data_IF_601088671489
#
_entry.id   IF_601088671489
#
_cell.length_a   1.000
_cell.length_b   1.000
_cell.length_c   1.000
_cell.angle_alpha   90.00
_cell.angle_beta   90.00
_cell.angle_gamma   90.00
#
_symmetry.space_group_name_H-M   'P 1'
#
loop_
_entity.id
_entity.type
_entity.pdbx_description
1 polymer ?
#
# COMPACT_ATOMS: atom_id res chain seq x y z
N UNK A 1 3.49 21.41 26.77
CA UNK A 1 4.43 20.07 26.49
C UNK A 1 3.29 18.98 25.89
N UNK A 2 3.57 17.80 25.27
CA UNK A 2 3.33 17.04 24.69
C UNK A 2 4.15 15.66 24.55
N UNK A 3 3.24 14.67 25.21
CA UNK A 3 4.23 13.35 25.79
C UNK A 3 4.78 12.58 24.52
N UNK A 4 3.45 12.17 23.37
CA UNK A 4 3.35 11.63 22.13
C UNK A 4 3.17 12.30 21.29
N UNK A 5 2.98 12.12 19.92
CA UNK A 5 2.73 12.95 18.86
C UNK A 5 2.23 11.53 18.01
N UNK A 6 0.24 11.61 18.25
CA UNK A 6 -0.14 10.78 16.89
C UNK A 6 -0.40 10.98 15.86
N UNK A 7 0.37 10.75 14.96
CA UNK A 7 0.61 11.24 13.57
C UNK A 7 -0.51 10.69 12.69
N UNK A 8 -1.45 11.44 12.14
CA UNK A 8 -2.87 11.42 11.23
C UNK A 8 -2.75 11.67 10.08
N UNK A 9 -1.40 12.43 9.71
CA UNK A 9 -1.19 13.20 8.32
C UNK A 9 -0.92 11.78 7.20
N UNK A 10 -1.42 12.40 6.12
CA UNK A 10 -1.47 11.49 4.84
C UNK A 10 -0.40 11.86 3.80
N UNK A 11 -0.27 11.06 2.50
CA UNK A 11 1.01 11.43 1.52
C UNK A 11 2.50 12.36 1.74
N UNK A 12 2.22 13.03 0.90
CA UNK A 12 3.62 13.88 1.15
C UNK A 12 3.64 15.09 2.43
N UNK A 13 5.25 14.77 2.93
CA UNK A 13 5.58 15.08 3.98
C UNK A 13 4.73 14.46 5.27
N UNK A 14 3.90 13.84 5.48
CA UNK A 14 3.15 12.91 6.65
C UNK A 14 3.71 11.40 6.53
N UNK A 15 3.86 10.55 5.52
CA UNK A 15 4.16 9.58 5.19
C UNK A 15 5.20 9.55 4.49
N UNK A 16 6.21 10.13 4.52
CA UNK A 16 7.33 10.09 3.70
C UNK A 16 8.73 10.42 4.38
N UNK A 17 8.73 10.00 5.71
CA UNK A 17 9.58 9.93 6.68
C UNK A 17 10.03 11.63 6.95
N UNK A 18 9.38 12.98 6.60
CA UNK A 18 9.43 14.15 6.56
C UNK A 18 9.21 14.76 7.70
N UNK A 19 7.82 14.13 8.51
CA UNK A 19 7.18 14.84 9.62
C UNK A 19 8.19 14.25 11.38
N UNK A 20 9.03 12.45 10.45
CA UNK A 20 9.29 11.75 11.53
C UNK A 20 10.47 12.71 11.73
N UNK A 21 11.10 12.68 10.75
CA UNK A 21 12.69 12.98 10.85
C UNK A 21 12.12 14.45 11.59
N UNK A 22 11.38 15.44 11.64
CA UNK A 22 11.41 16.33 12.41
C UNK A 22 10.77 16.05 14.07
N UNK A 23 10.36 15.16 14.08
CA UNK A 23 9.76 14.67 15.10
C UNK A 23 11.05 13.95 16.34
N UNK A 24 12.36 13.21 15.48
CA UNK A 24 13.08 12.94 15.95
C UNK A 24 14.17 14.15 16.58
N UNK A 25 14.31 15.18 15.61
CA UNK A 25 15.26 15.97 15.63
C UNK A 25 15.01 16.81 17.15
N UNK A 26 13.36 16.71 17.27
CA UNK A 26 13.45 17.39 18.63
C UNK A 26 12.46 16.50 19.97
N UNK A 27 12.96 15.53 19.64
CA UNK A 27 12.79 14.15 20.59
C UNK A 27 11.70 13.63 20.66
N UNK A 28 10.95 13.57 20.41
CA UNK A 28 9.09 13.47 20.10
C UNK A 28 8.35 12.33 19.94
N UNK A 29 8.66 11.07 20.70
CA UNK A 29 7.72 9.68 20.85
C UNK A 29 6.77 10.40 19.88
N UNK A 30 6.42 9.51 19.05
CA UNK A 30 5.11 9.27 17.48
C UNK A 30 5.01 8.30 17.41
N UNK A 31 3.85 7.97 17.06
CA UNK A 31 2.99 6.71 16.68
C UNK A 31 3.43 6.28 15.16
N UNK A 32 3.54 5.26 14.25
CA UNK A 32 3.84 4.41 13.20
C UNK A 32 5.24 4.48 12.98
N UNK A 33 5.59 4.02 11.69
CA UNK A 33 6.56 4.05 11.05
C UNK A 33 7.68 4.96 11.16
N UNK A 34 8.90 4.80 11.24
CA UNK A 34 9.79 6.12 11.31
C UNK A 34 10.16 6.12 10.14
N UNK A 35 11.79 7.35 9.93
CA UNK A 35 12.01 7.90 8.85
C UNK A 35 12.36 7.05 7.77
N UNK A 36 13.04 6.22 7.49
CA UNK A 36 13.65 5.02 6.13
C UNK A 36 12.31 4.00 6.24
N UNK A 37 11.57 3.47 7.11
CA UNK A 37 10.23 2.91 6.62
C UNK A 37 9.74 3.59 6.09
N UNK A 38 9.25 4.90 6.65
CA UNK A 38 8.18 5.64 5.68
C UNK A 38 8.63 6.12 4.22
N UNK A 39 10.09 6.18 4.07
CA UNK A 39 10.83 6.80 2.71
C UNK A 39 10.74 5.43 1.77
N UNK A 40 10.95 4.52 1.81
CA UNK A 40 10.77 3.38 1.47
C UNK A 40 9.55 2.63 1.67
N UNK A 41 8.60 2.93 1.78
CA UNK A 41 7.09 2.45 1.48
C UNK A 41 7.09 3.56 0.77
N UNK A 42 6.72 4.37 0.31
CA UNK A 42 6.78 5.38 -0.15
C UNK A 42 6.96 5.50 -1.46
N UNK A 43 8.49 4.95 -1.57
CA UNK A 43 8.87 4.80 -3.40
C UNK A 43 9.11 3.27 -3.45
N UNK A 44 7.68 3.27 -4.39
CA UNK A 44 7.12 1.96 -4.72
C UNK A 44 8.69 1.23 -5.35
N UNK A 45 9.40 1.54 -6.21
CA UNK A 45 10.75 1.03 -6.58
C UNK A 45 11.34 0.75 -5.68
N UNK A 46 12.07 1.61 -4.84
CA UNK A 46 12.74 1.22 -3.62
C UNK A 46 12.18 0.04 -2.76
N UNK A 47 11.01 0.11 -2.64
CA UNK A 47 9.97 -0.88 -1.83
C UNK A 47 10.25 -2.13 -2.17
N UNK A 48 9.72 -2.44 -3.71
CA UNK A 48 9.60 -3.11 -4.73
C UNK A 48 11.09 -4.05 -4.75
N UNK A 49 12.13 -3.12 -4.90
CA UNK A 49 13.34 -4.02 -4.95
C UNK A 49 14.12 -4.45 -3.80
N UNK A 50 13.40 -3.72 -2.57
CA UNK A 50 14.27 -4.14 -1.52
C UNK A 50 13.17 -5.20 -1.21
N UNK A 51 12.00 -5.61 -1.05
CA UNK A 51 11.33 -7.23 -0.74
C UNK A 51 11.64 -8.08 -1.62
N UNK A 52 11.99 -7.56 -3.04
CA UNK A 52 12.34 -8.89 -3.87
C UNK A 52 13.68 -9.56 -3.65
N UNK A 53 14.61 -8.20 -3.47
CA UNK A 53 15.83 -9.00 -2.91
C UNK A 53 16.17 -9.51 -1.81
N UNK A 54 15.34 -9.12 -0.82
CA UNK A 54 14.87 -9.83 0.59
C UNK A 54 14.49 -11.21 0.54
N UNK A 55 13.41 -11.58 -0.43
CA UNK A 55 12.51 -12.91 -0.67
C UNK A 55 13.21 -13.80 -1.51
N UNK A 56 13.72 -13.39 -2.64
CA UNK A 56 13.64 -13.98 -4.16
C UNK A 56 14.72 -15.18 -3.67
N UNK A 57 15.11 -15.88 -3.03
CA UNK A 57 15.62 -17.03 -2.04
C UNK A 57 14.70 -17.89 -1.10
N UNK A 58 13.71 -17.13 -0.80
CA UNK A 58 13.03 -18.02 -0.02
C UNK A 58 11.85 -19.09 -0.78
N UNK A 59 11.42 -19.88 0.20
CA UNK A 59 10.52 -20.88 -0.17
C UNK A 59 9.53 -20.45 -1.04
N UNK A 60 9.15 -19.44 -0.11
CA UNK A 60 7.50 -18.50 -0.76
C UNK A 60 8.09 -17.17 -1.48
N UNK A 61 8.46 -16.64 -2.42
CA UNK A 61 9.12 -15.42 -2.75
C UNK A 61 7.66 -14.22 -2.77
N UNK A 62 7.85 -13.06 -2.30
CA UNK A 62 6.65 -12.03 -2.83
C UNK A 62 6.85 -11.35 -4.33
N UNK A 63 5.77 -11.52 -5.05
CA UNK A 63 5.96 -11.21 -6.66
C UNK A 63 4.95 -9.90 -6.17
N UNK A 64 5.30 -9.59 -7.32
CA UNK A 64 4.94 -7.66 -7.95
C UNK A 64 5.05 -8.16 -9.06
N UNK A 65 3.84 -7.21 -10.20
CA UNK A 65 3.65 -6.73 -10.64
C UNK A 65 4.58 -6.40 -11.77
N UNK A 66 4.88 -6.83 -12.93
CA UNK A 66 6.20 -6.80 -13.85
C UNK A 66 6.35 -5.56 -14.27
N UNK A 67 7.90 -4.78 -14.22
CA UNK A 67 7.88 -3.25 -14.04
C UNK A 67 7.81 -3.03 -15.66
N UNK A 68 7.18 -2.63 -16.46
CA UNK A 68 7.63 -2.12 -18.45
C UNK A 68 8.52 -0.89 -18.28
N UNK A 69 8.13 -0.03 -17.52
CA UNK A 69 9.18 0.52 -18.34
C UNK A 69 8.93 2.31 -16.71
N UNK A 70 10.44 2.63 -16.73
CA UNK A 70 9.78 3.85 -15.99
C UNK A 70 10.27 5.33 -16.71
N UNK A 71 9.38 5.81 -16.55
CA UNK A 71 9.06 7.32 -17.49
C UNK A 71 9.24 8.35 -16.81
N UNK A 72 10.16 9.44 -17.11
CA UNK A 72 11.09 10.47 -16.92
C UNK A 72 10.87 11.43 -17.97
N UNK A 73 9.92 11.21 -19.25
CA UNK A 73 10.05 12.01 -20.37
C UNK A 73 8.41 12.38 -20.33
N UNK A 74 8.37 14.14 -20.88
CA UNK A 74 7.16 14.48 -20.90
C UNK A 74 6.34 13.65 -21.72
N UNK A 75 6.82 13.37 -22.78
CA UNK A 75 5.76 11.93 -23.94
C UNK A 75 6.81 10.82 -23.74
N UNK A 76 6.02 9.83 -23.43
CA UNK A 76 6.40 8.55 -23.76
C UNK A 76 5.36 7.50 -24.37
N UNK A 77 5.89 6.32 -24.73
CA UNK A 77 5.74 5.00 -25.42
C UNK A 77 5.86 3.61 -24.61
N UNK A 78 5.18 2.90 -24.63
CA UNK A 78 5.51 1.84 -24.07
C UNK A 78 5.15 0.94 -25.33
N UNK A 79 6.27 0.68 -26.13
CA UNK A 79 6.75 -0.21 -27.54
C UNK A 79 7.16 -1.19 -27.52
N UNK A 80 7.44 -1.75 -26.06
CA UNK A 80 7.44 -3.23 -26.49
C UNK A 80 6.32 -4.55 -25.31
N UNK A 81 5.06 -3.49 -24.83
CA UNK A 81 3.99 -4.28 -24.40
C UNK A 81 2.69 -4.16 -25.16
N UNK A 82 2.01 -5.01 -25.58
CA UNK A 82 0.63 -5.00 -26.07
C UNK A 82 -0.50 -5.13 -25.44
N UNK A 83 -0.33 -5.75 -24.08
CA UNK A 83 -1.12 -5.67 -23.29
C UNK A 83 -1.70 -4.70 -22.60
N UNK A 84 -2.77 -4.57 -21.15
CA UNK A 84 -2.99 -3.81 -20.51
C UNK A 84 -2.01 -3.46 -19.53
N UNK A 85 -1.97 -2.13 -19.40
CA UNK A 85 -1.02 -1.93 -17.88
C UNK A 85 -1.25 -0.78 -17.44
N UNK A 86 -0.97 -0.50 -15.98
CA UNK A 86 -0.96 0.55 -15.16
C UNK A 86 0.05 1.38 -14.94
N UNK A 87 -0.21 3.03 -15.79
CA UNK A 87 0.67 4.04 -14.66
C UNK A 87 0.46 4.47 -13.87
N UNK A 88 1.17 5.12 -12.98
CA UNK A 88 1.10 5.32 -11.53
C UNK A 88 2.61 6.04 -11.10
N UNK A 89 2.65 7.21 -10.38
CA UNK A 89 3.44 8.12 -9.57
C UNK A 89 4.41 6.56 -8.72
N UNK A 90 5.56 7.01 -9.00
CA UNK A 90 6.62 6.35 -8.29
C UNK A 90 6.55 6.50 -6.99
N UNK A 91 6.47 8.00 -6.61
CA UNK A 91 5.89 8.48 -4.96
C UNK A 91 4.92 9.42 -4.92
N UNK A 92 3.91 8.90 -3.99
CA UNK A 92 2.92 8.86 -3.89
C UNK A 92 1.78 7.93 -3.42
N UNK A 93 0.78 7.84 -3.13
CA UNK A 93 -0.91 7.41 -2.19
C UNK A 93 -1.48 7.36 -2.88
N UNK A 94 -2.84 6.81 -2.27
CA UNK A 94 -3.65 7.05 -2.18
C UNK A 94 -5.00 6.74 -3.81
N UNK A 95 -4.07 5.87 -4.36
CA UNK A 95 -4.69 5.89 -5.92
C UNK A 95 -4.93 7.21 -6.80
N UNK A 96 -4.18 8.22 -6.44
CA UNK A 96 -4.26 9.54 -7.05
C UNK A 96 -2.70 9.32 -8.16
N UNK A 97 -3.99 9.67 -9.19
CA UNK A 97 -3.21 9.65 -11.04
C UNK A 97 -2.51 8.20 -11.45
N UNK A 98 -3.59 7.31 -10.82
CA UNK A 98 -3.16 5.84 -11.23
C UNK A 98 -4.23 6.31 -12.53
N UNK A 99 -3.43 5.75 -13.78
CA UNK A 99 -3.96 5.56 -15.38
C UNK A 99 -3.99 4.18 -15.62
N UNK A 100 -5.15 3.38 -15.90
CA UNK A 100 -5.05 2.12 -16.74
C UNK A 100 -5.56 2.38 -18.41
N UNK A 101 -4.60 1.69 -18.81
CA UNK A 101 -4.42 1.38 -20.57
C UNK A 101 -4.83 0.36 -20.93
N UNK A 102 -5.45 0.46 -21.53
CA UNK A 102 -6.28 -1.26 -21.86
C UNK A 102 -5.30 -2.01 -23.15
N UNK A 103 -4.70 -0.69 -24.07
CA UNK A 103 -3.99 -0.98 -24.71
C UNK A 103 -2.61 -0.07 -25.25
N UNK A 104 -1.39 -0.51 -25.06
CA UNK A 104 -0.28 0.46 -24.89
C UNK A 104 0.21 0.74 -26.13
N UNK A 105 0.07 -0.04 -27.58
CA UNK A 105 -0.38 0.93 -28.70
C UNK A 105 -1.20 2.63 -29.29
N UNK A 106 -1.12 2.57 -28.22
CA UNK A 106 -2.12 4.30 -28.47
C UNK A 106 -1.08 5.02 -28.56
N UNK A 107 -1.38 6.37 -29.24
CA UNK A 107 -0.75 7.54 -29.27
C UNK A 107 0.09 7.96 -27.84
N UNK A 108 1.10 8.88 -28.35
CA UNK A 108 2.08 9.12 -27.01
C UNK A 108 1.07 9.78 -25.75
N UNK A 109 1.49 9.37 -24.63
CA UNK A 109 0.85 9.41 -23.57
C UNK A 109 1.36 10.67 -23.06
N UNK A 110 0.66 11.51 -22.17
CA UNK A 110 1.20 12.81 -21.97
C UNK A 110 1.53 12.88 -20.32
N UNK A 111 2.62 13.06 -19.93
CA UNK A 111 3.47 12.13 -18.71
C UNK A 111 2.44 13.63 -17.48
N UNK A 112 2.00 13.13 -16.34
CA UNK A 112 0.81 14.03 -15.50
C UNK A 112 2.60 15.25 -14.96
N UNK A 113 2.33 16.96 -15.27
CA UNK A 113 3.52 17.33 -14.75
C UNK A 113 3.43 17.01 -13.34
N UNK A 114 2.79 17.07 -12.63
CA UNK A 114 2.71 16.96 -10.92
C UNK A 114 3.67 16.03 -10.37
N UNK A 115 4.88 15.06 -11.55
CA UNK A 115 5.31 14.22 -11.14
C UNK A 115 6.74 13.92 -11.59
N UNK A 116 7.71 13.90 -11.35
CA UNK A 116 8.74 13.45 -11.72
C UNK A 116 9.24 12.55 -12.53
N UNK A 117 8.87 10.93 -11.85
CA UNK A 117 8.93 10.20 -12.15
C UNK A 117 7.40 9.53 -12.11
N UNK A 118 6.85 8.46 -13.39
CA UNK A 118 6.05 8.01 -13.45
C UNK A 118 6.39 6.14 -13.60
N UNK A 119 6.23 4.92 -13.03
CA UNK A 119 6.29 3.76 -13.88
C UNK A 119 5.02 3.22 -14.22
N UNK A 120 5.52 2.31 -15.39
CA UNK A 120 4.12 1.56 -15.77
C UNK A 120 4.58 -0.04 -15.43
N UNK A 121 3.49 -0.44 -14.91
CA UNK A 121 3.47 -1.77 -14.67
C UNK A 121 2.30 -2.57 -15.24
N UNK A 122 2.80 -4.37 -15.25
CA UNK A 122 1.10 -5.05 -16.33
C UNK A 122 0.09 -5.32 -15.41
N UNK A 123 -0.92 -4.70 -15.93
CA UNK A 123 -2.10 -5.19 -15.12
C UNK A 123 -2.64 -6.75 -14.86
N UNK A 124 -2.37 -6.82 -13.62
CA UNK A 124 -2.43 -8.28 -13.39
C UNK A 124 -3.85 -8.22 -12.15
N UNK A 125 -4.47 -9.74 -12.18
CA UNK A 125 -5.63 -9.85 -11.39
C UNK A 125 -6.69 -8.62 -11.36
N UNK A 126 -7.75 -9.31 -10.70
CA UNK A 126 -9.23 -8.51 -11.02
C UNK A 126 -9.25 -8.04 -9.39
N UNK A 127 -9.29 -9.13 -8.72
CA UNK A 127 -9.77 -8.73 -7.16
C UNK A 127 -8.38 -8.08 -6.20
N UNK A 128 -8.74 -6.86 -5.59
CA UNK A 128 -8.22 -6.20 -4.67
C UNK A 128 -8.43 -6.72 -3.03
N UNK A 129 -7.05 -7.35 -3.00
CA UNK A 129 -7.43 -7.48 -1.76
C UNK A 129 -6.32 -6.68 -0.27
N UNK A 130 -6.61 -6.64 0.80
CA UNK A 130 -5.95 -5.71 1.77
C UNK A 130 -5.60 -6.50 2.92
N UNK A 131 -4.11 -6.12 3.63
CA UNK A 131 -3.99 -6.61 5.41
C UNK A 131 -3.46 -5.62 6.02
N UNK A 132 -3.92 -5.49 6.69
CA UNK A 132 -3.31 -4.53 8.06
C UNK A 132 -2.42 -5.62 9.02
N UNK A 133 -1.66 -5.20 9.33
CA UNK A 133 -0.56 -5.65 10.52
C UNK A 133 -0.60 -4.42 11.74
N UNK A 134 -1.06 -4.69 12.69
CA UNK A 134 -0.77 -4.02 13.82
C UNK A 134 0.12 -4.82 14.76
N UNK A 135 1.29 -4.40 15.69
CA UNK A 135 2.04 -4.76 16.39
C UNK A 135 2.53 -6.07 15.69
N UNK A 136 2.76 -6.28 15.03
CA UNK A 136 3.58 -7.65 14.38
C UNK A 136 2.75 -8.82 14.02
N UNK A 137 0.82 -8.28 14.38
CA UNK A 137 0.25 -9.35 13.99
C UNK A 137 -0.76 -9.41 12.67
N UNK A 138 -0.34 -9.45 11.54
CA UNK A 138 -1.15 -9.50 10.70
C UNK A 138 -2.79 -9.69 10.91
N UNK A 139 -4.58 -9.07 10.94
CA UNK A 139 -5.42 -8.84 11.13
C UNK A 139 -6.06 -9.98 10.70
N UNK A 140 -6.70 -9.33 9.46
CA UNK A 140 -7.79 -10.25 8.67
C UNK A 140 -7.17 -9.76 6.80
N UNK A 141 -7.59 -10.58 6.02
CA UNK A 141 -7.86 -10.63 4.48
C UNK A 141 -9.24 -9.45 4.65
N UNK A 142 -9.05 -8.37 3.73
CA UNK A 142 -10.30 -7.70 3.22
C UNK A 142 -10.62 -7.76 1.88
N UNK A 143 -11.20 -8.03 0.73
CA UNK A 143 -11.41 -7.61 -0.28
C UNK A 143 -12.23 -6.60 -0.16
N UNK A 144 -11.45 -5.85 -1.62
CA UNK A 144 -12.20 -4.32 -1.92
C UNK A 144 -12.99 -4.68 -3.23
N UNK A 145 -13.89 -4.53 -3.17
CA UNK A 145 -15.38 -4.83 -4.07
C UNK A 145 -15.72 -2.58 -4.56
N UNK A 146 -15.53 -2.64 -5.67
CA UNK A 146 -16.16 -1.45 -6.40
C UNK A 146 -17.63 -1.39 -6.93
N UNK A 147 -18.37 -0.57 -6.08
CA UNK A 147 -20.06 -0.54 -6.15
C UNK A 147 -20.53 -0.24 -7.94
N UNK A 148 -19.19 0.99 -8.36
CA UNK A 148 -19.92 1.16 -9.53
C UNK A 148 -19.17 0.15 -11.10
N UNK A 149 -19.55 0.05 -12.25
CA UNK A 149 -19.40 -0.62 -13.13
C UNK A 149 -17.80 0.04 -13.80
N UNK A 150 -16.74 0.44 -12.94
CA UNK A 150 -15.94 0.39 -13.29
C UNK A 150 -14.50 -0.21 -12.63
N UNK A 151 -13.76 -0.51 -13.88
CA UNK A 151 -12.29 -1.57 -13.47
C UNK A 151 -11.71 -1.38 -12.56
N UNK A 152 -11.97 -0.35 -11.63
CA UNK A 152 -10.68 0.51 -11.00
C UNK A 152 -11.17 1.13 -9.84
N UNK A 153 -10.86 0.49 -8.31
CA UNK A 153 -10.76 1.04 -6.88
C UNK A 153 -9.97 2.60 -7.16
N UNK A 154 -10.23 3.70 -8.14
CA UNK A 154 -9.74 5.27 -7.78
C UNK A 154 -10.11 5.83 -6.06
N UNK A 155 -9.56 6.96 -6.45
CA UNK A 155 -9.75 7.91 -5.28
C UNK A 155 -10.72 8.62 -4.62
N UNK A 156 -11.49 8.81 -6.04
CA UNK A 156 -13.10 8.97 -5.84
C UNK A 156 -13.68 7.40 -4.92
N UNK A 157 -13.55 6.74 -5.34
CA UNK A 157 -14.12 5.07 -4.71
C UNK A 157 -13.55 4.81 -3.66
N UNK A 158 -12.72 5.64 -2.79
CA UNK A 158 -12.07 5.41 -1.38
C UNK A 158 -12.62 6.52 -0.46
N UNK A 159 -13.57 7.43 -0.73
CA UNK A 159 -13.76 8.18 0.43
C UNK A 159 -15.57 8.50 -0.43
N UNK A 160 -15.91 8.12 -1.07
CA UNK A 160 -17.35 7.98 -1.39
C UNK A 160 -18.24 6.95 -0.50
N UNK A 161 -18.75 7.48 0.28
CA UNK A 161 -19.62 7.10 1.15
C UNK A 161 -20.47 5.50 0.51
N UNK A 162 -20.63 4.82 -1.24
CA UNK A 162 -20.67 4.48 -1.74
C UNK A 162 -20.01 3.63 -2.57
N UNK A 163 -18.82 4.34 -2.30
CA UNK A 163 -17.98 3.96 -3.53
C UNK A 163 -17.30 2.76 -3.84
N UNK A 164 -17.20 2.01 -2.49
CA UNK A 164 -16.63 0.64 -2.44
C UNK A 164 -17.73 -0.06 -1.38
N UNK A 165 -17.38 -1.52 -1.39
CA UNK A 165 -17.99 -2.25 -0.50
C UNK A 165 -16.85 -3.46 -0.23
N UNK A 166 -16.71 -3.72 1.11
CA UNK A 166 -15.65 -4.46 1.68
C UNK A 166 -16.08 -6.11 2.46
N UNK A 167 -15.51 -6.86 2.10
CA UNK A 167 -16.09 -8.31 2.28
C UNK A 167 -14.24 -9.19 2.72
N UNK A 168 -15.02 -8.95 4.58
CA UNK A 168 -14.03 -8.91 5.23
C UNK A 168 -15.20 -10.92 6.47
N UNK A 169 -14.28 -11.70 6.33
CA UNK A 169 -12.98 -12.11 5.95
C UNK A 169 -13.11 -11.82 4.04
N UNK A 170 -12.06 -12.02 3.41
CA UNK A 170 -12.22 -12.12 1.70
C UNK A 170 -12.40 -13.40 1.60
N UNK A 171 -13.60 -13.80 0.75
CA UNK A 171 -14.10 -15.30 0.13
C UNK A 171 -13.17 -15.24 -0.98
N UNK A 172 -11.69 -15.32 -0.71
CA UNK A 172 -10.60 -16.85 -1.46
C UNK A 172 -10.25 -18.05 -0.97
N UNK A 173 -9.55 -18.92 -1.86
CA UNK A 173 -8.71 -19.81 -1.22
C UNK A 173 -8.24 -19.71 -0.34
N UNK A 174 -8.05 -20.41 0.71
CA UNK A 174 -7.29 -20.88 2.41
C UNK A 174 -5.49 -20.42 1.60
N UNK A 175 -4.90 -21.43 1.12
CA UNK A 175 -3.64 -20.92 0.39
C UNK A 175 -2.96 -19.66 0.19
N UNK A 176 -4.31 -19.06 -0.54
CA UNK A 176 -4.13 -17.31 -0.83
C UNK A 176 -4.09 -16.25 -0.05
N UNK A 177 -5.22 -16.97 1.19
CA UNK A 177 -5.58 -15.85 2.40
C UNK A 177 -4.24 -16.21 3.23
N UNK A 178 -3.36 -16.90 3.68
CA UNK A 178 -3.08 -17.43 4.45
C UNK A 178 -1.39 -17.20 3.79
N UNK A 179 -1.29 -16.86 2.68
CA UNK A 179 0.00 -16.62 1.89
C UNK A 179 -0.21 -14.56 2.04
N UNK A 180 -1.42 -13.92 2.01
CA UNK A 180 -1.53 -13.01 1.65
C UNK A 180 -1.14 -12.10 3.45
N UNK A 181 -1.54 -12.82 4.70
CA UNK A 181 -1.18 -12.46 5.83
C UNK A 181 0.31 -12.74 5.92
N UNK A 182 0.78 -13.89 5.81
CA UNK A 182 2.06 -14.18 5.39
C UNK A 182 3.03 -13.03 4.93
N UNK A 183 2.44 -12.51 4.15
CA UNK A 183 3.66 -11.65 2.96
C UNK A 183 3.27 -10.35 3.22
N UNK A 184 2.03 -10.10 3.87
CA UNK A 184 1.98 -8.56 4.49
C UNK A 184 2.88 -8.67 6.15
N UNK A 185 2.77 -9.58 6.69
CA UNK A 185 3.97 -9.94 7.88
C UNK A 185 4.98 -9.81 7.64
N UNK A 186 5.56 -10.45 6.46
CA UNK A 186 6.93 -10.33 5.78
C UNK A 186 7.49 -8.94 5.73
N UNK A 187 6.42 -8.62 5.09
CA UNK A 187 6.80 -7.47 4.30
C UNK A 187 6.72 -6.45 5.67
N UNK A 188 5.76 -5.64 6.38
CA UNK A 188 6.17 -5.05 7.73
C UNK A 188 7.28 -5.35 8.27
N UNK A 189 8.18 -6.11 8.40
CA UNK A 189 9.10 -6.84 8.98
C UNK A 189 10.53 -6.32 8.32
N UNK A 190 10.70 -6.45 7.06
CA UNK A 190 11.68 -6.23 5.86
C UNK A 190 11.84 -4.79 5.65
N UNK A 191 10.59 -4.15 5.91
CA UNK A 191 10.86 -2.33 5.75
C UNK A 191 10.74 -1.58 7.10
N UNK A 192 10.93 -2.75 8.63
CA UNK A 192 10.97 -1.70 9.58
C UNK A 192 10.27 -1.25 10.10
N UNK A 193 8.88 -1.65 9.85
CA UNK A 193 7.21 -0.69 9.97
C UNK A 193 7.28 -1.64 11.58
N UNK A 194 6.42 0.46 12.05
CA UNK A 194 6.39 -0.18 13.61
C UNK A 194 4.77 0.34 13.75
N UNK A 195 4.47 0.00 14.89
CA UNK A 195 3.02 -0.10 15.33
C UNK A 195 2.15 -0.67 14.35
N UNK A 196 1.87 0.14 13.24
CA UNK A 196 0.44 -0.23 12.20
C UNK A 196 0.93 -0.14 10.95
N UNK A 197 0.75 -0.77 9.77
CA UNK A 197 1.08 -0.88 8.06
C UNK A 197 -0.35 -1.63 7.72
N UNK A 198 -0.37 -0.92 6.52
CA UNK A 198 -1.57 -1.70 5.71
C UNK A 198 -0.52 -2.28 4.19
N UNK A 199 -0.96 -3.61 3.45
CA UNK A 199 -0.09 -4.16 2.38
C UNK A 199 -1.27 -4.21 1.45
N UNK A 200 -1.50 -4.10 0.25
CA UNK A 200 -2.24 -3.96 -0.49
C UNK A 200 -1.80 -4.98 -1.38
N UNK A 201 -2.35 -5.73 -2.44
CA UNK A 201 -2.55 -6.99 -3.13
C UNK A 201 -3.60 -7.05 -4.55
N UNK A 202 -2.82 -7.27 -5.22
CA UNK A 202 -4.28 -7.92 -6.44
C UNK A 202 -3.96 -9.35 -6.63
N UNK A 203 -5.55 -10.22 -6.24
CA UNK A 203 -5.17 -11.38 -6.59
C UNK A 203 -5.98 -11.80 -8.09
N UNK A 204 -5.27 -12.70 -9.00
CA UNK A 204 -6.08 -13.38 -10.09
C UNK A 204 -5.83 -14.65 -9.82
N UNK A 205 -7.44 -15.04 -9.66
CA UNK A 205 -8.60 -15.80 -9.75
C UNK A 205 -8.20 -16.92 -10.50
N UNK A 206 -8.39 -16.14 -11.65
CA UNK A 206 -7.84 -17.54 -13.26
C UNK A 206 -6.16 -18.60 -13.12
N UNK A 207 -5.42 -17.90 -12.48
CA UNK A 207 -3.83 -18.36 -12.09
C UNK A 207 -3.70 -18.85 -11.58
N UNK A 208 -4.88 -18.46 -9.85
CA UNK A 208 -4.10 -18.57 -8.42
C UNK A 208 -3.31 -17.84 -8.00
N UNK A 209 -2.91 -16.84 -8.64
CA UNK A 209 -1.68 -16.21 -8.06
C UNK A 209 -1.81 -14.36 -7.19
N UNK A 210 -1.21 -14.39 -6.23
CA UNK A 210 -1.23 -13.38 -5.63
C UNK A 210 0.16 -12.10 -5.88
N UNK A 211 -0.21 -10.82 -5.85
CA UNK A 211 0.71 -9.85 -6.63
C UNK A 211 0.72 -8.76 -5.58
N UNK A 212 1.89 -8.47 -4.66
CA UNK A 212 2.19 -7.11 -4.00
C UNK A 212 1.95 -6.40 -4.63
N UNK A 213 1.08 -4.88 -4.41
CA UNK A 213 1.32 -3.76 -4.89
C UNK A 213 2.60 -2.67 -4.47
N UNK A 214 1.93 -2.57 -3.12
CA UNK A 214 2.12 -1.61 -2.28
C UNK A 214 2.08 -1.63 -0.53
N UNK A 215 2.77 -1.02 0.42
CA UNK A 215 2.71 -1.13 1.58
C UNK A 215 2.68 0.35 2.14
N UNK A 216 1.21 0.58 2.92
CA UNK A 216 1.57 1.82 3.60
C UNK A 216 1.38 1.75 5.15
N UNK A 217 2.41 2.79 5.43
CA UNK A 217 2.67 2.91 6.82
C UNK A 217 2.20 3.93 7.62
N UNK A 218 1.01 4.16 6.83
CA UNK A 218 0.20 5.69 7.59
C UNK A 218 -1.06 5.17 6.97
N UNK A 219 -1.65 4.10 7.29
CA UNK A 219 -2.89 3.88 6.86
C UNK A 219 -4.23 4.74 7.69
N UNK A 220 -5.37 4.88 6.93
CA UNK A 220 -6.27 5.95 7.56
C UNK A 220 -6.93 5.37 8.61
N UNK A 221 -7.49 6.02 9.43
CA UNK A 221 -7.79 6.25 10.86
C UNK A 221 -9.07 6.47 10.87
N UNK A 222 -9.71 6.48 9.90
CA UNK A 222 -11.62 7.07 10.52
C UNK A 222 -11.98 5.47 10.90
N UNK A 223 -13.65 6.16 10.93
CA UNK A 223 -14.42 4.17 11.52
C UNK A 223 -14.60 3.50 9.90
N UNK A 224 -14.64 4.30 8.94
CA UNK A 224 -14.69 3.85 7.79
C UNK A 224 -13.90 2.73 7.25
N UNK A 225 -12.21 3.28 7.58
CA UNK A 225 -11.20 2.98 6.98
C UNK A 225 -10.60 1.37 7.18
N UNK A 226 -10.19 1.11 6.62
CA UNK A 226 -9.81 -0.45 6.27
C UNK A 226 -9.41 -1.02 7.17
N UNK A 227 -8.36 -0.62 8.03
CA UNK A 227 -7.45 -0.66 9.18
C UNK A 227 -8.52 -1.15 10.65
N UNK A 228 -8.80 -0.40 10.88
CA UNK A 228 -9.81 0.29 11.88
C UNK A 228 -11.26 -1.12 11.85
N UNK A 229 -11.34 -1.05 10.32
CA UNK A 229 -12.81 -2.10 10.21
C UNK A 229 -11.97 -3.59 10.49
N UNK A 230 -10.50 -4.07 9.56
CA UNK A 230 -10.20 -4.97 10.22
C UNK A 230 -9.57 -5.25 11.58
N UNK A 231 -9.36 -4.12 11.97
CA UNK A 231 -8.92 -4.38 14.03
C UNK A 231 -10.55 -4.85 14.50
N UNK A 232 -11.47 -4.05 14.20
CA UNK A 232 -12.60 -4.39 15.16
C UNK A 232 -13.28 -5.92 14.36
N UNK A 233 -13.05 -6.33 13.20
CA UNK A 233 -13.23 -7.61 12.95
C UNK A 233 -12.37 -8.53 14.19
N UNK A 234 -11.31 -8.06 14.32
CA UNK A 234 -10.31 -8.80 14.98
C UNK A 234 -10.88 -8.88 16.45
N UNK A 235 -12.12 -7.97 16.74
CA UNK A 235 -12.53 -7.74 18.04
C UNK A 235 -11.20 -6.78 18.82
N UNK A 236 -10.61 -5.99 18.29
CA UNK A 236 -9.98 -4.81 18.92
C UNK A 236 -10.91 -3.74 18.32
N UNK A 237 -11.34 -2.94 19.47
CA UNK A 237 -11.65 -1.23 19.18
C UNK A 237 -10.88 -0.45 19.16
N UNK A 238 -11.34 0.87 18.05
CA UNK A 238 -10.22 1.77 17.67
C UNK A 238 -9.99 2.21 19.33
N UNK A 239 -10.20 2.34 20.04
CA UNK A 239 -9.47 2.84 21.34
C UNK A 239 -8.45 1.97 21.95
N UNK A 240 -8.69 0.93 22.13
CA UNK A 240 -7.29 -0.34 21.98
C UNK A 240 -6.77 -0.05 20.95
N UNK A 241 -6.75 -0.09 19.74
CA UNK A 241 -6.20 0.27 18.53
C UNK A 241 -5.04 1.20 18.76
N UNK A 242 -5.76 2.81 19.19
CA UNK A 242 -5.10 3.87 19.77
C UNK A 242 -4.51 3.62 20.74
N UNK A 243 -4.80 3.02 21.80
CA UNK A 243 -3.83 2.76 22.56
C UNK A 243 -3.03 2.05 22.61
N UNK A 244 -2.26 1.22 21.76
CA UNK A 244 -1.75 0.19 21.24
C UNK A 244 -0.90 0.87 20.59
N UNK A 245 -0.91 1.67 19.24
CA UNK A 245 0.01 2.54 18.76
C UNK A 245 0.41 4.10 19.65
N UNK A 246 -0.43 4.31 20.74
CA UNK A 246 0.28 5.21 21.65
C UNK A 246 1.32 4.22 22.79
N UNK A 247 1.22 2.92 22.67
CA UNK A 247 2.39 2.64 23.72
C UNK A 247 3.84 2.07 22.61
N UNK A 248 3.30 1.81 21.32
CA UNK A 248 4.66 2.10 20.68
C UNK A 248 5.09 2.70 20.53
N UNK A 249 4.57 4.19 20.53
CA UNK A 249 5.18 5.31 20.00
C UNK A 249 7.05 5.39 20.69
N UNK A 250 7.74 5.76 19.59
CA UNK A 250 9.02 6.20 19.89
C UNK A 250 9.85 7.10 19.30
N UNK A 251 11.27 7.42 19.29
CA UNK A 251 11.42 8.54 18.40
C UNK A 251 12.89 7.67 17.96
N UNK A 252 13.37 7.85 17.17
CA UNK A 252 14.73 6.81 16.41
C UNK A 252 15.92 8.15 16.39
N UNK A 253 16.71 7.38 17.11
CA UNK A 253 17.95 8.31 17.41
C UNK A 253 19.37 8.08 17.05
#
# INVERSE_FOLDING_TARGET
NVDVCFNALHGKLGEDGTVQGFLNLIKKPYTHSGVAASAIAMNKMHFKRLITNATENSEDPIIFPETLKIIKDKFYHIRDYEGPCVIKPINGGSSVDVTIIKNSKMDPLKKNQNYNELMAEVLVGTRELTVTVLKERPLCVTEITSNKKQDFYNYKAKYDQNGSSHIIPALIPKTIFDKAMSWALRAHKIIGCKGISRTDFRYDSNHNKLFMLELNTQPGMTETSLAPEQALFCQITMKQMVKILIEEATYEC
#
